data_IF_173092917560
#
_entry.id   IF_173092917560
#
_cell.length_a   1.000
_cell.length_b   1.000
_cell.length_c   1.000
_cell.angle_alpha   90.00
_cell.angle_beta   90.00
_cell.angle_gamma   90.00
#
_symmetry.space_group_name_H-M   'P 1'
#
loop_
_entity.id
_entity.type
_entity.pdbx_description
1 polymer ?
#
# COMPACT_ATOMS: atom_id res chain seq x y z
N UNK A 1 -1.19 -31.35 -28.71
CA UNK A 1 -1.36 -30.14 -28.44
C UNK A 1 -2.47 -30.58 -27.38
N UNK A 2 -2.05 -30.10 -26.17
CA UNK A 2 -2.95 -30.31 -24.89
C UNK A 2 -3.74 -29.18 -24.43
N UNK A 3 -5.18 -29.90 -24.14
CA UNK A 3 -6.54 -29.01 -24.08
C UNK A 3 -5.66 -27.56 -22.95
N UNK A 4 -6.09 -26.52 -22.90
CA UNK A 4 -5.49 -25.68 -21.99
C UNK A 4 -6.35 -25.72 -20.59
N UNK A 5 -4.90 -26.01 -19.98
CA UNK A 5 -5.15 -26.59 -18.55
C UNK A 5 -5.91 -25.19 -17.67
N UNK A 6 -7.52 -25.37 -17.36
CA UNK A 6 -8.08 -24.66 -16.35
C UNK A 6 -7.26 -24.09 -15.07
N UNK A 7 -5.86 -24.64 -14.50
CA UNK A 7 -5.28 -24.52 -13.59
C UNK A 7 -4.85 -22.76 -12.96
N UNK A 8 -5.65 -22.34 -11.99
CA UNK A 8 -5.19 -21.24 -11.75
C UNK A 8 -3.56 -21.21 -10.85
N UNK A 9 -2.97 -20.15 -10.56
CA UNK A 9 -1.49 -20.02 -10.04
C UNK A 9 -2.61 -20.25 -8.65
N UNK A 10 -3.68 -20.52 -8.03
CA UNK A 10 -3.82 -20.19 -6.89
C UNK A 10 -4.57 -21.29 -6.16
N UNK A 11 -4.30 -22.24 -7.82
CA UNK A 11 -4.79 -23.99 -7.38
C UNK A 11 -3.49 -24.62 -7.17
N UNK A 12 -2.26 -23.90 -8.01
CA UNK A 12 -1.16 -24.93 -8.19
C UNK A 12 -0.28 -25.44 -6.79
N UNK A 13 0.12 -26.51 -6.77
CA UNK A 13 0.85 -26.97 -5.48
C UNK A 13 2.41 -26.13 -5.58
N UNK A 14 3.65 -25.87 -4.54
CA UNK A 14 3.96 -25.37 -4.35
C UNK A 14 5.26 -26.44 -5.17
N UNK A 15 5.29 -27.92 -5.12
CA UNK A 15 6.21 -28.82 -5.99
C UNK A 15 5.63 -29.05 -7.35
N UNK A 16 4.76 -28.07 -7.95
CA UNK A 16 4.65 -27.91 -9.57
C UNK A 16 5.72 -27.97 -10.28
N UNK A 17 6.55 -28.54 -11.31
CA UNK A 17 6.96 -28.39 -12.48
C UNK A 17 7.65 -26.88 -12.53
N UNK A 18 8.54 -26.65 -12.54
CA UNK A 18 9.11 -25.36 -13.08
C UNK A 18 8.35 -24.75 -14.44
N UNK A 19 8.68 -25.23 -15.28
CA UNK A 19 8.29 -25.34 -16.67
C UNK A 19 6.08 -25.24 -16.42
N UNK A 20 6.01 -25.35 -15.71
CA UNK A 20 3.98 -25.36 -15.53
C UNK A 20 4.09 -24.09 -14.91
N UNK A 21 4.45 -23.76 -13.57
CA UNK A 21 4.15 -22.99 -12.80
C UNK A 21 4.86 -21.07 -13.27
N UNK A 22 5.85 -21.40 -14.14
CA UNK A 22 6.29 -20.04 -14.45
C UNK A 22 5.17 -19.85 -15.25
N UNK A 23 5.04 -19.68 -16.27
CA UNK A 23 3.50 -19.35 -17.01
C UNK A 23 2.63 -18.72 -16.55
N UNK A 24 2.16 -19.70 -15.45
CA UNK A 24 0.88 -19.15 -14.34
C UNK A 24 1.20 -18.04 -13.58
N UNK A 25 2.54 -18.19 -12.83
CA UNK A 25 2.55 -16.78 -12.43
C UNK A 25 3.17 -15.45 -13.25
N UNK A 26 3.76 -15.57 -14.35
CA UNK A 26 3.28 -14.76 -15.37
C UNK A 26 1.88 -14.20 -15.42
N UNK A 27 1.24 -15.38 -15.94
CA UNK A 27 -0.29 -14.59 -16.33
C UNK A 27 -0.81 -14.16 -15.03
N UNK A 28 -0.40 -14.94 -14.13
CA UNK A 28 -1.09 -14.10 -12.84
C UNK A 28 -0.89 -12.62 -12.66
N UNK A 29 0.61 -12.79 -12.67
CA UNK A 29 1.12 -10.81 -12.15
C UNK A 29 0.47 -10.08 -12.95
N UNK A 30 0.38 -10.38 -14.70
CA UNK A 30 0.29 -9.69 -16.04
C UNK A 30 -1.86 -9.53 -15.65
N UNK A 31 -2.34 -9.74 -15.07
CA UNK A 31 -3.77 -9.67 -15.32
C UNK A 31 -3.83 -9.00 -14.01
N UNK A 32 -2.90 -8.25 -13.37
CA UNK A 32 -3.70 -7.36 -12.14
C UNK A 32 -2.50 -6.02 -12.65
N UNK A 33 -3.55 -4.06 -12.41
CA UNK A 33 -2.73 -3.28 -12.77
C UNK A 33 -1.32 -3.44 -12.40
N UNK A 34 -0.62 -2.05 -12.50
CA UNK A 34 0.72 -2.26 -12.81
C UNK A 34 1.24 -2.11 -11.41
N UNK A 35 0.69 -0.84 -10.34
CA UNK A 35 0.85 -0.69 -9.17
C UNK A 35 0.97 -2.49 -8.66
N UNK A 36 -0.24 -3.04 -8.52
CA UNK A 36 -0.84 -4.23 -7.68
C UNK A 36 -0.16 -5.63 -8.04
N UNK A 37 0.81 -5.44 -9.43
CA UNK A 37 1.24 -6.64 -9.89
C UNK A 37 2.79 -6.45 -9.47
N UNK A 38 3.13 -5.32 -9.22
CA UNK A 38 4.66 -5.46 -8.93
C UNK A 38 4.53 -5.58 -7.74
N UNK A 39 3.96 -5.12 -6.60
CA UNK A 39 3.57 -5.97 -5.44
C UNK A 39 3.10 -7.07 -4.50
N UNK A 40 2.26 -7.62 -5.92
CA UNK A 40 2.17 -9.33 -6.07
C UNK A 40 3.86 -10.08 -6.01
N UNK A 41 4.10 -9.47 -7.31
CA UNK A 41 5.81 -9.82 -7.86
C UNK A 41 6.50 -10.10 -6.22
N UNK A 42 6.37 -8.85 -5.58
CA UNK A 42 7.24 -8.46 -4.56
C UNK A 42 7.05 -10.01 -3.49
N UNK A 43 5.36 -10.01 -3.40
CA UNK A 43 5.28 -11.09 -2.32
C UNK A 43 5.09 -12.40 -2.38
N UNK A 44 5.15 -12.89 -3.73
CA UNK A 44 6.27 -14.07 -4.62
C UNK A 44 7.13 -13.91 -4.30
N UNK A 45 8.29 -13.80 -4.63
CA UNK A 45 9.77 -13.65 -4.70
C UNK A 45 9.61 -13.51 -2.55
N UNK A 46 9.15 -13.17 -1.83
CA UNK A 46 9.47 -13.45 -0.31
C UNK A 46 9.05 -14.63 -0.22
N UNK A 47 7.74 -15.46 -0.96
CA UNK A 47 7.36 -16.40 -0.13
C UNK A 47 8.07 -17.71 -0.65
N UNK A 48 8.55 -17.54 -2.27
CA UNK A 48 9.46 -18.77 -2.50
C UNK A 48 10.95 -18.30 -1.93
N UNK A 49 11.17 -17.75 -1.25
CA UNK A 49 12.43 -17.52 -0.67
C UNK A 49 12.21 -18.06 0.82
N UNK A 50 11.19 -18.04 1.66
CA UNK A 50 10.81 -18.65 2.78
C UNK A 50 10.63 -20.34 2.33
N UNK A 51 10.05 -20.44 1.21
CA UNK A 51 9.63 -22.18 0.67
C UNK A 51 11.12 -22.69 0.65
N UNK A 52 12.42 -22.12 -0.28
CA UNK A 52 13.66 -22.38 -0.52
C UNK A 52 14.17 -22.76 1.23
N UNK A 53 14.18 -21.80 2.01
CA UNK A 53 14.64 -22.08 3.28
C UNK A 53 13.62 -23.23 3.86
N UNK A 54 12.42 -23.58 4.03
CA UNK A 54 11.79 -25.07 4.06
C UNK A 54 12.10 -26.07 3.22
N UNK A 55 13.19 -25.75 2.26
CA UNK A 55 13.49 -26.67 1.48
C UNK A 55 12.46 -27.84 0.97
N UNK A 56 11.28 -26.73 0.70
CA UNK A 56 9.95 -27.01 0.12
C UNK A 56 9.93 -26.90 -1.74
N UNK A 57 11.25 -25.92 -1.97
CA UNK A 57 11.46 -25.53 -3.62
C UNK A 57 13.19 -25.55 -3.26
N UNK A 58 13.82 -25.93 -4.50
CA UNK A 58 15.16 -25.85 -4.70
C UNK A 58 15.45 -24.28 -4.92
N UNK A 59 14.86 -23.62 -5.38
CA UNK A 59 15.01 -22.10 -5.88
C UNK A 59 13.74 -20.64 -6.04
N UNK A 60 14.57 -19.56 -6.06
CA UNK A 60 13.17 -18.75 -5.95
C UNK A 60 12.76 -18.69 -7.49
N UNK A 61 11.34 -19.35 -7.54
CA UNK A 61 10.92 -18.70 -9.35
C UNK A 61 10.42 -17.20 -9.37
N UNK A 62 10.00 -16.91 -7.78
CA UNK A 62 9.58 -15.57 -8.19
C UNK A 62 10.53 -14.64 -8.55
N UNK A 63 11.82 -15.10 -8.59
CA UNK A 63 12.88 -13.99 -9.33
C UNK A 63 13.13 -14.32 -10.66
N UNK A 64 12.64 -15.07 -11.37
CA UNK A 64 12.37 -15.37 -12.64
C UNK A 64 11.15 -14.18 -13.34
N UNK A 65 10.72 -13.60 -12.92
CA UNK A 65 9.89 -12.53 -12.75
C UNK A 65 10.03 -11.20 -13.19
N UNK A 66 9.34 -10.88 -14.49
CA UNK A 66 9.99 -9.81 -15.00
C UNK A 66 9.81 -8.53 -14.03
N UNK A 67 10.85 -7.44 -14.12
CA UNK A 67 10.40 -5.87 -12.82
C UNK A 67 9.18 -5.35 -13.79
N UNK A 68 8.73 -4.86 -12.82
CA UNK A 68 7.54 -4.44 -13.63
C UNK A 68 7.59 -2.71 -13.35
N UNK A 69 7.67 -1.97 -14.25
CA UNK A 69 7.92 -0.69 -14.26
C UNK A 69 6.57 0.49 -14.31
N UNK A 70 6.18 1.04 -12.83
CA UNK A 70 5.54 1.58 -13.04
C UNK A 70 5.46 3.09 -13.57
N UNK A 71 4.16 3.29 -14.15
CA UNK A 71 3.85 4.78 -14.64
C UNK A 71 4.80 5.27 -13.64
N UNK A 72 5.56 6.92 -13.86
CA UNK A 72 5.81 7.97 -13.01
C UNK A 72 4.64 8.44 -12.73
N UNK A 73 4.70 8.47 -11.07
CA UNK A 73 3.77 8.62 -10.17
C UNK A 73 3.29 10.42 -9.98
N UNK A 74 2.09 11.00 -10.36
CA UNK A 74 2.05 12.32 -10.03
C UNK A 74 2.04 12.57 -8.79
N UNK A 75 2.71 13.59 -8.42
CA UNK A 75 2.67 14.09 -6.72
C UNK A 75 1.13 14.64 -6.88
N UNK A 76 0.68 14.18 -5.23
CA UNK A 76 -0.84 14.52 -4.90
C UNK A 76 -0.38 15.76 -4.68
N UNK A 77 -1.20 17.38 -5.64
CA UNK A 77 -1.43 18.50 -5.53
C UNK A 77 -1.88 18.89 -4.30
N UNK A 78 -1.29 19.71 -3.11
CA UNK A 78 -2.05 20.42 -2.21
C UNK A 78 -3.48 21.01 -2.09
N UNK A 79 -4.46 20.90 -1.70
CA UNK A 79 -5.86 21.73 -1.57
C UNK A 79 -5.52 23.15 -2.01
N UNK A 80 -6.46 23.62 -3.03
CA UNK A 80 -6.35 25.14 -3.20
C UNK A 80 -6.99 25.62 -2.13
N UNK A 81 -6.34 26.81 -1.82
CA UNK A 81 -6.46 28.01 -0.42
C UNK A 81 -8.71 27.72 -0.64
N UNK A 82 -9.22 27.81 -1.90
CA UNK A 82 -10.58 28.03 -2.43
C UNK A 82 -11.33 26.55 -2.26
N UNK A 83 -11.12 25.63 -2.09
CA UNK A 83 -11.71 24.60 -1.81
C UNK A 83 -11.80 23.93 -0.34
N UNK A 84 -10.25 24.71 0.87
CA UNK A 84 -10.13 24.71 2.11
C UNK A 84 -11.20 25.29 2.91
N UNK A 85 -11.51 27.06 2.48
CA UNK A 85 -12.60 27.73 2.42
C UNK A 85 -14.26 27.38 2.29
N UNK A 86 -14.17 26.55 1.09
CA UNK A 86 -15.39 25.90 0.95
C UNK A 86 -15.74 24.86 1.90
N UNK A 87 -14.71 23.94 2.36
CA UNK A 87 -14.94 23.23 3.27
C UNK A 87 -14.76 23.72 4.92
N UNK A 88 -14.75 25.22 5.06
CA UNK A 88 -14.38 25.28 6.43
C UNK A 88 -15.89 26.20 6.86
N UNK A 89 -16.24 26.72 5.29
CA UNK A 89 -17.95 26.97 5.78
C UNK A 89 -19.05 26.34 5.74
N UNK A 90 -18.59 25.01 5.07
CA UNK A 90 -19.47 23.83 5.44
C UNK A 90 -19.64 23.10 6.64
N UNK A 91 -17.95 22.36 7.41
CA UNK A 91 -17.64 22.52 8.44
C UNK A 91 -17.48 23.50 9.43
N UNK A 92 -18.70 23.61 10.21
CA UNK A 92 -18.16 25.26 11.29
C UNK A 92 -17.40 24.50 12.51
N UNK A 93 -17.26 25.03 13.22
CA UNK A 93 -16.07 25.36 14.63
C UNK A 93 -16.93 24.66 15.79
N UNK A 94 -16.63 23.98 16.12
CA UNK A 94 -16.83 22.55 17.14
C UNK A 94 -17.45 21.45 16.65
N UNK A 95 -17.21 20.94 14.91
CA UNK A 95 -18.18 20.07 14.76
C UNK A 95 -16.52 19.15 14.75
N UNK A 96 -16.36 17.73 14.73
CA UNK A 96 -15.67 16.97 14.61
C UNK A 96 -14.59 16.61 13.21
N UNK A 97 -15.21 17.11 11.87
CA UNK A 97 -14.79 17.72 10.84
C UNK A 97 -13.70 18.69 10.47
N UNK A 98 -14.67 19.93 11.38
CA UNK A 98 -13.59 21.13 11.69
C UNK A 98 -12.19 21.03 12.32
N UNK A 99 -12.46 20.15 13.19
CA UNK A 99 -11.61 20.09 14.10
C UNK A 99 -10.50 18.89 13.75
N UNK A 100 -10.70 18.16 12.98
CA UNK A 100 -9.88 17.06 12.31
C UNK A 100 -8.94 17.81 11.09
N UNK A 101 -9.70 18.68 10.47
CA UNK A 101 -8.98 19.26 9.54
C UNK A 101 -7.85 20.48 10.29
N UNK A 102 -8.32 21.24 11.16
CA UNK A 102 -7.24 22.06 11.48
C UNK A 102 -6.66 21.44 12.15
N UNK A 103 -6.37 19.85 12.83
CA UNK A 103 -5.23 19.25 13.72
C UNK A 103 -4.62 18.70 12.20
N UNK A 104 -4.98 17.70 11.58
CA UNK A 104 -4.11 17.74 10.41
C UNK A 104 -3.20 18.58 9.44
N UNK A 105 -4.15 20.01 9.60
CA UNK A 105 -3.16 20.69 9.10
C UNK A 105 -1.66 21.41 9.91
N UNK A 106 -2.30 21.12 11.34
CA UNK A 106 -1.40 21.72 11.82
C UNK A 106 -0.02 20.99 12.10
N UNK A 107 -0.58 19.51 12.74
CA UNK A 107 0.78 18.72 13.11
C UNK A 107 1.01 18.01 11.36
N UNK A 108 0.49 17.81 10.27
CA UNK A 108 1.39 17.43 9.21
C UNK A 108 1.32 15.88 9.45
N UNK A 109 0.66 15.23 10.51
CA UNK A 109 0.66 13.55 10.52
C UNK A 109 -0.16 12.73 9.60
N UNK A 110 -0.20 11.61 10.02
CA UNK A 110 -1.39 10.91 9.21
C UNK A 110 -2.44 11.03 9.48
N UNK A 111 -3.40 10.78 8.56
CA UNK A 111 -5.07 11.08 8.63
C UNK A 111 -5.01 9.79 10.46
N UNK A 112 -4.63 8.37 10.16
CA UNK A 112 -5.06 7.55 11.39
C UNK A 112 -4.64 8.60 12.67
N UNK A 113 -3.14 8.68 12.69
CA UNK A 113 -2.27 9.71 13.86
C UNK A 113 -2.89 10.50 13.95
N UNK A 114 -4.14 11.47 12.95
CA UNK A 114 -4.80 12.41 13.62
C UNK A 114 -6.03 12.22 14.53
N UNK A 115 -6.93 10.67 14.11
CA UNK A 115 -8.15 10.47 14.59
C UNK A 115 -7.85 9.67 16.24
N UNK A 116 -6.53 9.37 16.40
CA UNK A 116 -5.95 8.51 17.42
C UNK A 116 -5.54 9.91 18.60
N UNK A 117 -5.33 10.88 18.33
CA UNK A 117 -4.27 11.94 19.67
C UNK A 117 -5.68 11.96 20.62
N UNK A 118 -5.02 11.70 21.79
CA UNK A 118 -5.65 11.59 23.11
C UNK A 118 -4.91 13.15 24.01
N UNK A 119 -6.05 13.73 24.42
CA UNK A 119 -6.22 14.81 25.39
C UNK A 119 -4.59 15.20 26.50
N UNK A 120 -4.45 13.51 26.62
CA UNK A 120 -2.77 13.45 27.51
C UNK A 120 -1.73 13.65 26.47
N UNK A 121 -1.97 13.90 25.04
CA UNK A 121 -0.69 14.05 24.57
C UNK A 121 -0.42 15.15 24.03
N UNK A 122 -1.46 16.36 24.64
CA UNK A 122 -0.91 17.10 23.96
C UNK A 122 -0.36 18.18 25.33
N UNK A 123 0.29 18.51 25.12
CA UNK A 123 0.94 19.97 26.24
C UNK A 123 0.30 21.11 26.37
N UNK A 124 -0.06 21.81 27.42
CA UNK A 124 -0.64 23.05 27.09
C UNK A 124 0.97 23.89 27.09
N UNK A 125 1.13 24.25 26.24
CA UNK A 125 2.65 25.65 25.80
C UNK A 125 2.13 26.34 27.29
N UNK A 126 3.38 25.60 28.45
CA UNK A 126 2.85 26.86 29.20
C UNK A 126 4.19 27.75 28.88
N UNK A 127 3.82 29.15 28.06
CA UNK A 127 4.56 30.32 27.73
C UNK A 127 4.95 31.13 29.53
N UNK A 128 6.32 30.43 29.19
CA UNK A 128 7.00 30.90 30.39
C UNK A 128 6.76 32.62 30.78
N UNK A 129 5.78 33.20 31.55
CA UNK A 129 6.10 34.33 31.97
C UNK A 129 7.35 34.72 32.20
N UNK A 130 7.93 35.49 31.16
CA UNK A 130 9.04 36.30 31.52
C UNK A 130 8.60 37.21 32.86
N UNK A 131 9.32 37.20 33.61
CA UNK A 131 9.34 37.94 34.83
C UNK A 131 10.64 39.64 34.12
#
# INVERSE_FOLDING_TARGET
MDKGSKATFAMAAISTPETEILPLLRKHVASHAAHKAKRIAIVIRKLYAAAVEAEWCLRNLGADLQKIELPKATPQKPWPPEIVDQYDRHHQPGTAARTCLALARFLGNRRGDVATVEWSQLRPHRSMKSR
#
